data_IF_938422674789
#
_entry.id   IF_938422674789
#
_cell.length_a   1.000
_cell.length_b   1.000
_cell.length_c   1.000
_cell.angle_alpha   90.00
_cell.angle_beta   90.00
_cell.angle_gamma   90.00
#
_symmetry.space_group_name_H-M   'P 1'
#
loop_
_entity.id
_entity.type
_entity.pdbx_description
1 polymer ?
#
# COMPACT_ATOMS: atom_id res chain seq x y z
N UNK A 1 78.56 2.84 -21.14
CA UNK A 1 79.19 3.84 -20.57
C UNK A 1 78.43 5.18 -21.23
N UNK A 2 78.11 6.11 -20.24
CA UNK A 2 78.19 7.12 -20.01
C UNK A 2 76.83 7.81 -21.32
N UNK A 3 76.20 8.30 -21.14
CA UNK A 3 75.74 10.29 -21.38
C UNK A 3 74.45 10.31 -20.39
N UNK A 4 74.09 10.93 -20.03
CA UNK A 4 73.19 11.99 -19.25
C UNK A 4 73.49 13.39 -19.68
N UNK A 5 72.82 14.05 -20.71
CA UNK A 5 72.50 15.24 -20.03
C UNK A 5 70.97 15.98 -20.58
N UNK A 6 70.09 16.21 -20.88
CA UNK A 6 69.36 17.09 -19.93
C UNK A 6 68.36 18.42 -20.26
N UNK A 7 68.01 18.94 -19.74
CA UNK A 7 66.66 19.87 -20.21
C UNK A 7 65.91 20.64 -21.15
N UNK A 8 65.23 20.78 -21.16
CA UNK A 8 63.70 22.12 -20.88
C UNK A 8 62.61 22.09 -21.16
N UNK A 9 61.95 22.90 -19.74
CA UNK A 9 60.36 22.88 -20.09
C UNK A 9 60.17 24.04 -20.68
N UNK A 10 58.80 23.84 -21.91
CA UNK A 10 57.44 25.40 -21.02
C UNK A 10 56.84 24.96 -22.56
N UNK A 11 55.69 25.32 -22.12
CA UNK A 11 54.44 25.65 -22.50
C UNK A 11 53.66 25.02 -24.00
N UNK A 12 51.93 24.78 -23.37
CA UNK A 12 51.15 24.76 -24.20
C UNK A 12 50.40 24.35 -25.39
N UNK A 13 49.01 23.54 -25.44
CA UNK A 13 48.47 23.01 -26.13
C UNK A 13 48.04 23.17 -27.57
N UNK A 14 47.94 22.57 -28.63
CA UNK A 14 46.28 22.15 -28.97
C UNK A 14 46.35 20.37 -29.89
N UNK A 15 45.25 20.34 -29.75
CA UNK A 15 44.10 19.72 -30.86
C UNK A 15 44.99 18.39 -31.69
N UNK A 16 44.22 17.10 -31.40
CA UNK A 16 43.96 15.99 -32.49
C UNK A 16 45.01 15.23 -33.28
N UNK A 17 45.38 13.88 -33.21
CA UNK A 17 44.48 13.04 -33.82
C UNK A 17 44.11 11.40 -33.28
N UNK A 18 43.57 10.47 -33.36
CA UNK A 18 43.48 9.22 -33.44
C UNK A 18 44.42 8.05 -33.22
N UNK A 19 44.31 7.06 -32.62
CA UNK A 19 44.12 5.59 -32.84
C UNK A 19 42.70 5.36 -32.52
N UNK A 20 42.67 3.98 -32.77
CA UNK A 20 41.05 3.53 -32.85
C UNK A 20 41.20 2.51 -31.93
N UNK A 21 40.43 2.71 -30.85
CA UNK A 21 39.96 1.02 -30.57
C UNK A 21 38.35 0.84 -30.88
N UNK A 22 37.95 0.14 -31.61
CA UNK A 22 36.56 -0.27 -31.67
C UNK A 22 36.05 -1.26 -30.51
N UNK A 23 35.20 -0.69 -29.85
CA UNK A 23 34.51 -1.36 -29.22
C UNK A 23 32.93 -1.32 -29.21
N UNK A 24 32.88 -2.44 -30.48
CA UNK A 24 31.09 -2.90 -30.88
C UNK A 24 31.32 -4.21 -29.89
N UNK A 25 30.47 -3.95 -28.59
CA UNK A 25 29.68 -4.68 -27.74
C UNK A 25 29.21 -3.77 -27.12
N UNK A 26 27.19 -4.43 -27.04
CA UNK A 26 26.20 -3.68 -25.76
C UNK A 26 26.98 -4.20 -25.17
N UNK A 27 26.46 -3.15 -23.74
CA UNK A 27 26.61 -3.03 -22.12
C UNK A 27 25.43 -3.35 -22.11
N UNK A 28 25.47 -4.51 -21.10
CA UNK A 28 23.93 -4.60 -21.02
C UNK A 28 23.97 -3.91 -19.43
N UNK A 29 23.03 -2.65 -19.30
CA UNK A 29 22.56 -2.07 -18.22
C UNK A 29 21.22 -2.72 -18.35
N UNK A 30 21.13 -3.27 -17.49
CA UNK A 30 19.37 -3.53 -16.98
C UNK A 30 18.85 -2.70 -16.04
N UNK A 31 18.56 -1.85 -16.88
CA UNK A 31 17.25 -0.85 -16.56
C UNK A 31 15.86 -1.59 -17.00
N UNK A 32 14.92 -1.86 -16.12
CA UNK A 32 13.78 -1.43 -16.41
C UNK A 32 13.53 -0.14 -17.06
N UNK A 33 13.66 -0.19 -18.46
CA UNK A 33 13.35 0.80 -19.20
C UNK A 33 11.58 1.11 -19.39
N UNK A 34 11.13 1.47 -18.86
CA UNK A 34 9.82 1.93 -19.67
C UNK A 34 9.84 2.88 -20.93
N UNK A 35 10.62 1.73 -22.11
CA UNK A 35 10.69 2.29 -23.04
C UNK A 35 9.24 2.82 -23.94
N UNK A 36 9.98 4.25 -24.10
CA UNK A 36 8.97 5.28 -24.77
C UNK A 36 9.30 4.87 -26.50
N UNK A 37 7.97 4.00 -26.98
CA UNK A 37 7.35 3.93 -27.49
C UNK A 37 6.60 2.54 -28.03
N UNK A 38 6.43 1.31 -27.43
CA UNK A 38 5.73 0.47 -27.16
C UNK A 38 4.83 0.18 -26.40
N UNK A 39 4.82 1.57 -25.12
CA UNK A 39 4.22 1.04 -23.87
C UNK A 39 2.40 1.55 -23.89
N UNK A 40 2.36 2.51 -25.15
CA UNK A 40 0.90 2.95 -25.44
C UNK A 40 0.04 1.90 -26.03
N UNK A 41 0.62 0.73 -26.77
CA UNK A 41 -0.32 -0.27 -27.39
C UNK A 41 -0.22 -1.05 -26.08
N UNK A 42 0.63 -1.43 -25.02
CA UNK A 42 0.58 -2.66 -24.02
C UNK A 42 -0.23 -2.18 -22.41
N UNK A 43 -0.44 -1.00 -22.47
CA UNK A 43 -1.39 -0.26 -21.26
C UNK A 43 -2.87 -0.29 -21.78
N UNK A 44 -3.29 -0.02 -23.37
CA UNK A 44 -4.34 -0.43 -24.00
C UNK A 44 -4.86 -1.75 -23.84
N UNK A 45 -3.98 -2.59 -24.34
CA UNK A 45 -4.32 -3.98 -24.02
C UNK A 45 -4.05 -4.59 -22.77
N UNK A 46 -3.70 -4.06 -21.64
CA UNK A 46 -3.92 -4.73 -20.41
C UNK A 46 -4.90 -4.39 -20.00
N UNK A 47 -5.35 -2.92 -19.80
CA UNK A 47 -6.50 -2.88 -19.50
C UNK A 47 -7.79 -2.95 -20.28
N UNK A 48 -7.60 -3.34 -21.83
CA UNK A 48 -8.64 -4.32 -22.34
C UNK A 48 -8.68 -5.55 -22.11
N UNK A 49 -7.53 -6.24 -22.29
CA UNK A 49 -7.65 -8.02 -21.64
C UNK A 49 -8.07 -8.03 -20.41
N UNK A 50 -7.72 -7.51 -19.44
CA UNK A 50 -9.16 -7.24 -18.40
C UNK A 50 -10.50 -7.20 -18.57
N UNK A 51 -10.95 -6.32 -19.76
CA UNK A 51 -12.25 -5.96 -20.25
C UNK A 51 -12.59 -7.35 -21.34
N UNK A 52 -11.88 -7.81 -22.27
CA UNK A 52 -12.07 -8.69 -23.07
C UNK A 52 -11.48 -10.13 -22.56
N UNK A 53 -12.18 -10.54 -22.10
CA UNK A 53 -12.68 -12.00 -23.38
C UNK A 53 -14.05 -12.81 -23.31
N UNK A 54 -15.30 -12.01 -23.17
CA UNK A 54 -16.67 -12.52 -23.07
C UNK A 54 -17.68 -10.93 -23.11
N UNK A 55 -17.34 -10.25 -22.57
CA UNK A 55 -18.24 -8.92 -21.87
C UNK A 55 -18.76 -8.00 -22.91
N UNK A 56 -17.80 -7.44 -23.96
CA UNK A 56 -18.05 -6.24 -24.61
C UNK A 56 -18.58 -6.53 -25.96
N UNK A 57 -18.64 -7.41 -26.85
CA UNK A 57 -18.69 -7.79 -27.92
C UNK A 57 -20.02 -7.92 -28.67
N UNK A 58 -21.26 -8.56 -27.31
CA UNK A 58 -22.47 -8.45 -27.80
C UNK A 58 -23.23 -7.71 -26.48
N UNK A 59 -24.05 -7.09 -26.87
CA UNK A 59 -25.52 -6.71 -26.86
C UNK A 59 -25.37 -5.68 -25.90
N UNK A 60 -26.76 -4.41 -26.22
CA UNK A 60 -27.11 -3.72 -25.48
C UNK A 60 -27.74 -3.71 -24.09
N UNK A 61 -27.14 -3.97 -23.08
CA UNK A 61 -27.47 -3.62 -21.83
C UNK A 61 -26.47 -3.32 -20.43
N UNK A 62 -26.74 -1.79 -20.64
CA UNK A 62 -25.94 -1.29 -19.77
C UNK A 62 -25.89 -1.30 -18.45
N UNK A 63 -26.86 -1.41 -18.09
CA UNK A 63 -27.41 -1.47 -16.31
C UNK A 63 -27.27 -2.74 -15.48
N UNK A 64 -27.33 -4.24 -16.12
CA UNK A 64 -26.96 -5.16 -15.43
C UNK A 64 -25.78 -5.38 -15.55
N UNK A 65 -24.88 -4.97 -16.38
CA UNK A 65 -22.98 -5.21 -16.80
C UNK A 65 -22.34 -4.45 -15.72
N UNK A 66 -23.46 -3.18 -15.85
CA UNK A 66 -22.53 -2.26 -14.40
C UNK A 66 -22.67 -3.02 -13.14
N UNK A 67 -24.00 -3.18 -13.06
CA UNK A 67 -23.90 -3.71 -11.59
C UNK A 67 -23.10 -5.00 -11.18
N UNK A 68 -23.40 -5.57 -11.96
CA UNK A 68 -22.39 -6.94 -11.93
C UNK A 68 -21.01 -7.04 -12.00
N UNK A 69 -20.79 -6.09 -12.04
CA UNK A 69 -19.31 -5.31 -12.35
C UNK A 69 -18.63 -5.08 -11.19
N UNK A 70 -19.29 -4.29 -10.46
CA UNK A 70 -19.29 -3.46 -9.00
C UNK A 70 -19.51 -4.71 -8.08
N UNK A 71 -19.86 -5.74 -8.25
CA UNK A 71 -20.48 -7.00 -7.21
C UNK A 71 -19.14 -7.53 -7.12
N UNK A 72 -18.17 -8.08 -8.37
CA UNK A 72 -17.36 -8.36 -8.35
C UNK A 72 -16.08 -8.35 -7.54
N UNK A 73 -15.27 -8.86 -6.49
CA UNK A 73 -14.36 -8.36 -6.23
C UNK A 73 -13.29 -8.38 -6.93
N UNK A 74 -13.15 -8.84 -7.80
CA UNK A 74 -11.50 -8.86 -8.59
C UNK A 74 -11.90 -7.77 -9.43
N UNK A 75 -12.81 -7.55 -10.17
CA UNK A 75 -13.40 -6.04 -10.26
C UNK A 75 -13.17 -4.77 -9.26
N UNK A 76 -13.16 -4.45 -8.62
CA UNK A 76 -13.32 -3.87 -7.19
C UNK A 76 -11.81 -3.93 -7.13
N UNK A 77 -11.04 -4.60 -6.53
CA UNK A 77 -9.54 -4.87 -6.55
C UNK A 77 -9.17 -4.43 -7.50
N UNK A 78 -8.94 -4.31 -9.16
CA UNK A 78 -8.43 -4.12 -10.26
C UNK A 78 -8.53 -2.67 -10.16
N UNK A 79 -9.89 -2.25 -10.19
CA UNK A 79 -10.07 -0.66 -9.94
C UNK A 79 -9.27 -0.09 -9.05
N UNK A 80 -9.22 -0.10 -7.20
CA UNK A 80 -8.49 0.06 -6.77
C UNK A 80 -7.21 0.09 -6.56
N UNK A 81 -6.09 -0.52 -7.33
CA UNK A 81 -5.34 -1.21 -7.49
C UNK A 81 -4.78 -0.30 -8.48
N UNK A 82 -5.80 -0.14 -9.45
CA UNK A 82 -5.24 1.09 -10.82
C UNK A 82 -5.33 1.94 -10.73
N UNK A 83 -6.57 2.94 -9.65
CA UNK A 83 -6.54 4.23 -9.10
C UNK A 83 -5.12 4.63 -8.39
N UNK A 84 -4.26 3.47 -7.72
CA UNK A 84 -3.38 3.80 -6.73
C UNK A 84 -2.14 4.27 -7.46
N UNK A 85 -2.30 3.32 -8.38
CA UNK A 85 -1.06 3.17 -9.73
C UNK A 85 -1.28 5.09 -10.41
N UNK A 86 -2.45 5.03 -10.84
CA UNK A 86 -2.65 6.52 -11.07
C UNK A 86 -2.11 7.64 -9.97
N UNK A 87 -2.02 7.59 -8.90
CA UNK A 87 -1.17 8.41 -7.94
C UNK A 87 0.22 8.26 -8.61
N UNK A 88 1.33 7.35 -8.26
CA UNK A 88 2.55 6.87 -8.44
C UNK A 88 2.53 7.98 -10.21
N UNK A 89 1.52 7.71 -10.95
CA UNK A 89 1.80 7.98 -12.41
C UNK A 89 1.79 9.89 -12.60
N UNK A 90 0.57 10.35 -11.51
CA UNK A 90 0.64 11.82 -11.74
C UNK A 90 1.81 12.15 -11.06
N UNK A 91 2.52 11.98 -9.94
CA UNK A 91 3.79 12.32 -9.43
C UNK A 91 4.95 12.26 -10.57
N UNK A 92 5.14 11.20 -11.37
CA UNK A 92 6.03 11.31 -12.64
C UNK A 92 6.04 11.74 -13.12
N UNK A 93 4.07 11.92 -13.97
CA UNK A 93 3.95 12.91 -14.42
C UNK A 93 4.71 14.34 -14.29
N UNK A 94 4.41 14.98 -12.83
CA UNK A 94 4.64 16.35 -12.37
C UNK A 94 6.61 16.13 -12.41
N UNK A 95 7.10 15.49 -11.95
CA UNK A 95 8.59 15.02 -12.29
C UNK A 95 9.08 15.50 -13.48
N UNK A 96 8.45 14.81 -14.06
CA UNK A 96 8.86 14.84 -16.26
C UNK A 96 8.42 16.02 -16.71
N UNK A 97 7.33 16.62 -15.88
CA UNK A 97 6.75 17.87 -16.57
C UNK A 97 5.67 17.18 -17.56
N UNK A 98 4.86 16.34 -17.74
CA UNK A 98 4.27 15.67 -18.71
C UNK A 98 2.63 16.61 -18.63
N UNK A 99 2.22 17.32 -19.30
CA UNK A 99 1.37 18.10 -18.91
C UNK A 99 0.32 18.14 -20.53
N UNK A 100 -1.13 17.99 -20.04
CA UNK A 100 -1.99 18.55 -21.25
C UNK A 100 -2.23 16.49 -21.87
N UNK A 101 -2.29 16.75 -23.13
CA UNK A 101 -2.06 15.06 -23.97
C UNK A 101 -0.55 14.37 -23.65
N UNK A 102 0.31 15.11 -23.21
CA UNK A 102 1.60 14.49 -23.23
C UNK A 102 1.44 13.21 -21.50
N UNK A 103 0.21 13.70 -20.27
CA UNK A 103 -0.11 13.20 -19.20
C UNK A 103 -0.49 11.82 -19.85
N UNK A 104 0.40 10.99 -18.60
CA UNK A 104 -0.20 9.39 -18.66
C UNK A 104 -1.18 9.15 -17.57
N UNK A 105 -0.84 9.42 -16.74
CA UNK A 105 -2.14 9.49 -15.39
C UNK A 105 -3.38 9.29 -15.69
N UNK A 106 -4.03 10.74 -16.59
CA UNK A 106 -5.46 10.14 -16.72
C UNK A 106 -6.06 9.35 -17.49
N UNK A 107 -4.89 8.12 -18.22
CA UNK A 107 -5.58 6.83 -19.05
C UNK A 107 -5.94 6.19 -18.18
N UNK A 108 -5.94 6.11 -16.75
CA UNK A 108 -5.84 5.09 -15.66
C UNK A 108 -7.40 4.95 -15.26
N UNK A 109 -7.62 6.50 -14.66
CA UNK A 109 -9.09 6.66 -13.81
C UNK A 109 -9.95 6.78 -14.91
N UNK A 110 -9.73 6.83 -16.18
CA UNK A 110 -10.83 7.34 -17.23
C UNK A 110 -11.52 6.18 -17.86
N UNK A 111 -10.31 5.12 -18.09
CA UNK A 111 -10.39 3.54 -18.18
C UNK A 111 -11.96 2.94 -17.57
N UNK A 112 -11.99 3.40 -16.25
CA UNK A 112 -13.00 3.21 -15.51
C UNK A 112 -14.24 4.17 -15.11
N UNK A 113 -14.01 5.17 -16.10
CA UNK A 113 -15.31 6.25 -15.82
C UNK A 113 -15.18 6.97 -14.71
N UNK A 114 -13.88 7.47 -13.86
CA UNK A 114 -13.85 8.49 -13.05
C UNK A 114 -13.04 9.26 -13.50
N UNK A 115 -13.09 10.87 -12.46
CA UNK A 115 -12.33 11.89 -12.88
C UNK A 115 -11.28 12.56 -12.08
N UNK A 116 -10.57 12.95 -12.18
CA UNK A 116 -9.50 13.39 -10.81
C UNK A 116 -10.43 14.63 -9.89
N UNK A 117 -10.42 13.98 -9.03
CA UNK A 117 -11.24 15.28 -8.26
C UNK A 117 -10.42 16.56 -7.56
N UNK A 118 -9.39 16.37 -6.66
CA UNK A 118 -8.52 17.06 -6.40
C UNK A 118 -6.95 16.30 -6.13
N UNK A 119 -5.83 16.51 -6.24
CA UNK A 119 -4.51 15.81 -5.98
C UNK A 119 -4.60 16.26 -4.50
N UNK A 120 -3.93 15.15 -3.72
CA UNK A 120 -3.25 15.51 -2.65
C UNK A 120 -1.66 15.82 -2.59
N UNK A 121 -1.13 16.82 -2.20
CA UNK A 121 -0.11 17.20 -1.89
C UNK A 121 0.48 17.03 -0.65
N UNK A 122 2.02 17.29 -1.00
CA UNK A 122 3.04 16.86 0.90
C UNK A 122 3.29 18.25 0.96
N UNK A 123 3.28 19.09 1.92
CA UNK A 123 3.94 20.55 2.04
C UNK A 123 4.90 20.63 2.20
N UNK A 124 5.80 19.27 2.55
CA UNK A 124 7.01 19.34 2.74
C UNK A 124 7.88 19.79 1.59
N UNK A 125 7.79 18.61 0.34
CA UNK A 125 8.50 18.21 -0.51
C UNK A 125 7.34 18.66 -1.56
N UNK A 126 6.48 18.91 -1.69
CA UNK A 126 5.36 19.51 -2.82
C UNK A 126 5.20 18.64 -4.13
N UNK A 127 5.63 16.82 -3.02
CA UNK A 127 5.21 15.85 -3.90
C UNK A 127 3.61 15.73 -3.84
N UNK A 128 2.93 15.00 -4.86
CA UNK A 128 1.58 14.22 -4.87
C UNK A 128 2.29 12.85 -4.67
N UNK A 129 1.30 12.73 -3.61
CA UNK A 129 1.31 11.54 -2.88
C UNK A 129 -0.16 10.46 -2.57
N UNK A 130 -1.36 11.37 -2.79
CA UNK A 130 -2.73 11.00 -3.16
C UNK A 130 -3.16 11.54 -3.78
N UNK A 131 -4.55 11.38 -4.22
CA UNK A 131 -5.70 11.65 -5.44
C UNK A 131 -7.15 11.33 -4.73
N UNK A 132 -7.75 12.09 -4.98
CA UNK A 132 -9.37 12.22 -4.51
C UNK A 132 -9.85 11.55 -6.38
N UNK A 133 -10.42 10.33 -6.42
CA UNK A 133 -11.60 10.44 -8.12
C UNK A 133 -12.94 10.20 -7.65
N UNK A 134 -13.89 10.96 -8.42
CA UNK A 134 -15.22 10.90 -8.33
C UNK A 134 -15.26 10.12 -9.47
N UNK A 135 -16.53 9.22 -9.44
CA UNK A 135 -17.13 8.65 -10.56
C UNK A 135 -17.83 9.61 -11.50
N UNK A 136 -17.89 9.63 -12.44
CA UNK A 136 -18.36 10.52 -13.67
C UNK A 136 -19.77 9.56 -13.86
N UNK A 137 -20.40 10.85 -13.95
CA UNK A 137 -21.86 10.93 -13.93
C UNK A 137 -22.44 10.74 -15.57
N UNK A 138 -22.48 9.52 -15.79
CA UNK A 138 -22.77 9.85 -17.50
C UNK A 138 -24.48 10.36 -17.83
N UNK A 139 -25.32 10.02 -16.86
CA UNK A 139 -26.80 10.87 -17.09
C UNK A 139 -27.11 11.58 -15.93
N UNK A 140 -27.76 12.42 -15.96
CA UNK A 140 -28.84 13.07 -14.61
C UNK A 140 -30.25 12.11 -13.74
N UNK A 141 -30.40 10.97 -15.08
CA UNK A 141 -31.31 9.87 -14.52
C UNK A 141 -30.32 8.50 -14.63
N UNK A 142 -29.20 8.61 -14.16
CA UNK A 142 -28.25 7.63 -13.73
C UNK A 142 -28.51 7.44 -12.47
N UNK A 143 -29.22 6.52 -12.03
CA UNK A 143 -29.50 5.88 -10.52
C UNK A 143 -27.41 5.25 -10.17
N UNK A 144 -27.07 5.85 -10.04
CA UNK A 144 -25.34 5.21 -9.43
C UNK A 144 -25.70 3.80 -9.71
N UNK A 145 -25.20 2.76 -10.41
CA UNK A 145 -25.44 1.34 -9.57
C UNK A 145 -24.81 1.20 -7.96
N UNK A 146 -26.06 0.54 -6.95
CA UNK A 146 -26.13 0.66 -5.76
C UNK A 146 -24.81 0.13 -4.61
N UNK A 147 -23.45 0.12 -6.02
CA UNK A 147 -22.18 -0.37 -5.33
C UNK A 147 -21.43 -0.05 -5.75
N UNK A 148 -21.76 0.78 -6.65
CA UNK A 148 -20.25 1.43 -7.04
C UNK A 148 -19.68 2.80 -6.07
N UNK A 149 -18.60 2.96 -6.04
CA UNK A 149 -17.82 3.58 -5.49
C UNK A 149 -18.56 5.45 -5.85
N UNK A 150 -18.58 6.14 -5.19
CA UNK A 150 -18.95 7.57 -5.09
C UNK A 150 -17.49 8.71 -5.39
N UNK A 151 -16.80 8.11 -4.71
CA UNK A 151 -15.76 8.62 -4.54
C UNK A 151 -14.67 7.58 -4.24
N UNK A 152 -13.51 7.85 -4.88
CA UNK A 152 -12.34 6.70 -4.17
C UNK A 152 -11.40 7.56 -3.62
N UNK A 153 -10.03 7.68 -2.64
CA UNK A 153 -9.43 8.32 -2.12
C UNK A 153 -7.86 7.49 -1.52
N UNK A 154 -7.53 7.54 -2.83
CA UNK A 154 -6.00 7.06 -3.46
C UNK A 154 -4.76 7.37 -3.17
N UNK A 155 -3.82 6.50 -2.31
CA UNK A 155 -2.35 7.01 -1.85
C UNK A 155 -1.82 5.95 -1.98
N UNK A 156 -0.17 6.34 -2.45
CA UNK A 156 0.83 5.65 -3.38
C UNK A 156 2.11 5.66 -2.03
N UNK A 157 2.74 4.48 -2.56
CA UNK A 157 3.71 4.29 -1.53
C UNK A 157 5.03 5.48 -2.18
N UNK A 158 6.32 4.80 -1.42
CA UNK A 158 7.68 5.53 -2.05
C UNK A 158 7.65 5.43 -3.43
N UNK A 159 8.03 6.46 -4.00
CA UNK A 159 8.54 6.50 -5.19
C UNK A 159 10.22 6.63 -5.14
N UNK A 160 11.13 4.93 -5.67
CA UNK A 160 12.56 4.65 -5.51
C UNK A 160 12.83 4.49 -6.71
N UNK A 161 13.93 4.45 -6.78
CA UNK A 161 14.52 4.08 -8.35
C UNK A 161 15.73 2.96 -7.89
N UNK A 162 15.57 1.56 -8.83
CA UNK A 162 16.23 0.77 -8.57
C UNK A 162 16.32 0.36 -7.65
N UNK A 163 18.18 0.18 -7.05
CA UNK A 163 18.32 -0.83 -5.61
C UNK A 163 18.16 -0.22 -4.74
N UNK A 164 17.64 1.12 -4.68
CA UNK A 164 17.61 2.14 -3.22
C UNK A 164 16.01 1.88 -3.00
N UNK A 165 15.23 1.50 -3.83
CA UNK A 165 14.21 0.78 -3.38
C UNK A 165 13.71 0.62 -2.00
N UNK A 166 14.60 -0.92 -1.95
CA UNK A 166 14.51 -1.73 -0.52
C UNK A 166 14.95 -0.53 0.92
N UNK A 167 16.10 0.08 0.89
CA UNK A 167 16.96 0.78 1.77
C UNK A 167 15.49 2.01 2.05
N UNK A 168 15.65 2.91 1.26
CA UNK A 168 14.39 4.05 1.52
C UNK A 168 12.96 3.59 2.09
N UNK A 169 12.28 2.70 1.48
CA UNK A 169 11.38 1.84 2.17
C UNK A 169 11.51 1.87 3.67
N UNK A 170 12.55 1.01 3.86
CA UNK A 170 13.26 0.68 5.44
C UNK A 170 13.28 1.79 5.70
N UNK A 171 14.12 2.80 5.61
CA UNK A 171 14.29 4.17 6.43
C UNK A 171 12.94 5.01 5.99
N UNK A 172 12.14 4.85 5.20
CA UNK A 172 10.60 5.58 5.46
C UNK A 172 9.71 4.72 6.61
N UNK A 173 9.56 3.26 6.46
CA UNK A 173 8.86 2.76 7.90
C UNK A 173 9.69 3.08 8.82
N UNK A 174 10.36 2.96 9.11
CA UNK A 174 11.66 2.94 10.46
C UNK A 174 11.16 4.42 10.88
N UNK A 175 11.30 5.83 9.95
CA UNK A 175 10.66 7.08 10.48
C UNK A 175 9.00 7.19 10.83
N UNK A 176 8.39 6.03 10.11
CA UNK A 176 7.32 6.22 10.62
C UNK A 176 6.92 5.68 12.24
N UNK A 177 7.71 4.07 11.69
CA UNK A 177 7.54 3.89 13.26
C UNK A 177 7.84 4.10 14.77
N UNK A 178 8.64 5.19 14.74
CA UNK A 178 8.99 6.84 15.84
C UNK A 178 8.19 7.65 15.83
N UNK A 179 6.92 7.77 14.93
CA UNK A 179 6.70 9.47 14.97
C UNK A 179 4.94 9.27 14.02
N UNK A 180 4.65 7.85 13.66
CA UNK A 180 3.84 7.62 12.47
C UNK A 180 2.76 8.62 12.10
N UNK A 181 2.44 9.59 13.55
CA UNK A 181 1.24 10.34 12.90
C UNK A 181 1.78 12.19 12.82
N UNK A 182 3.05 11.77 12.94
CA UNK A 182 3.84 13.23 13.03
C UNK A 182 3.94 14.08 11.85
N UNK A 183 4.02 12.99 10.52
CA UNK A 183 4.22 13.09 9.20
C UNK A 183 3.06 13.69 8.36
N UNK A 184 3.61 15.09 8.09
CA UNK A 184 2.07 15.93 7.01
C UNK A 184 1.83 14.98 6.10
N UNK A 185 2.21 13.78 5.56
CA UNK A 185 1.21 13.23 4.50
C UNK A 185 0.20 12.88 5.58
N UNK A 186 0.36 11.67 6.63
CA UNK A 186 -0.50 10.98 7.22
C UNK A 186 -1.43 12.24 7.77
N UNK A 187 -1.00 13.19 7.89
CA UNK A 187 -2.12 14.50 8.60
C UNK A 187 -3.12 14.87 7.90
N UNK A 188 -2.65 15.07 6.32
CA UNK A 188 -3.10 15.04 5.34
C UNK A 188 -4.14 13.98 4.75
N UNK A 189 -3.40 13.14 4.65
CA UNK A 189 -4.56 11.92 4.39
C UNK A 189 -5.69 11.66 5.38
N UNK A 190 -5.73 11.75 6.71
CA UNK A 190 -6.80 11.33 7.51
C UNK A 190 -7.84 12.94 7.17
N UNK A 191 -6.96 14.01 7.31
CA UNK A 191 -8.10 15.20 6.92
C UNK A 191 -8.85 15.33 5.63
N UNK A 192 -8.26 14.23 4.47
CA UNK A 192 -8.93 14.48 2.85
C UNK A 192 -9.93 13.32 3.39
N UNK A 193 -9.74 12.00 3.45
CA UNK A 193 -10.89 11.29 4.04
C UNK A 193 -11.57 11.67 4.88
N UNK A 194 -11.98 12.81 5.98
CA UNK A 194 -12.25 13.35 7.02
C UNK A 194 -13.73 14.33 6.01
N UNK A 195 -12.97 14.95 5.50
CA UNK A 195 -13.32 16.30 4.37
C UNK A 195 -14.31 15.66 3.33
N UNK A 196 -13.87 14.53 2.62
CA UNK A 196 -14.90 13.53 1.75
C UNK A 196 -15.88 13.07 2.28
N UNK A 197 -15.64 12.35 3.39
CA UNK A 197 -16.99 12.09 4.28
C UNK A 197 -17.81 13.03 4.81
N UNK A 198 -17.56 14.03 5.14
CA UNK A 198 -18.10 15.30 5.84
C UNK A 198 -18.83 16.27 4.52
N UNK A 199 -18.50 16.34 3.42
CA UNK A 199 -18.60 16.94 2.04
C UNK A 199 -19.69 16.03 1.45
N UNK A 200 -19.47 15.02 1.30
CA UNK A 200 -20.49 13.88 0.15
C UNK A 200 -21.41 12.93 1.15
N UNK A 201 -21.43 12.80 2.29
CA UNK A 201 -21.56 11.79 2.77
C UNK A 201 -20.74 10.72 3.09
N UNK A 202 -20.95 9.44 4.25
CA UNK A 202 -20.16 8.68 4.24
C UNK A 202 -20.25 7.00 2.66
N UNK A 203 -21.86 7.31 2.22
CA UNK A 203 -21.70 5.83 1.52
C UNK A 203 -21.32 6.03 0.48
N UNK A 204 -20.79 5.05 -0.31
CA UNK A 204 -20.12 4.20 -1.00
C UNK A 204 -18.57 5.53 -1.57
N UNK A 205 -17.93 5.49 -0.66
CA UNK A 205 -16.51 6.15 -0.66
C UNK A 205 -15.73 4.87 0.21
N UNK A 206 -14.52 4.68 -1.09
CA UNK A 206 -13.45 4.08 -1.05
C UNK A 206 -12.63 4.78 -0.09
N UNK A 207 -11.59 3.94 0.28
CA UNK A 207 -10.05 4.48 0.77
C UNK A 207 -8.71 3.33 -0.11
N UNK A 208 -7.83 3.55 -1.01
CA UNK A 208 -7.03 2.68 -1.22
C UNK A 208 -5.82 2.95 -1.00
N UNK A 209 -4.66 2.11 -0.67
CA UNK A 209 -3.66 2.77 -0.41
C UNK A 209 -2.30 1.56 -0.58
N UNK A 210 -1.37 1.94 -1.66
CA UNK A 210 0.04 1.01 -1.74
C UNK A 210 1.17 1.10 -0.87
N UNK A 211 1.89 0.09 -0.25
CA UNK A 211 2.94 0.35 0.52
C UNK A 211 2.65 1.25 1.67
N UNK A 212 3.71 2.12 1.84
CA UNK A 212 3.03 3.86 2.60
C UNK A 212 1.94 3.63 2.51
N UNK A 213 1.64 4.24 1.79
CA UNK A 213 0.40 4.73 1.16
C UNK A 213 -1.14 3.65 1.71
N UNK A 214 -0.63 2.37 1.72
CA UNK A 214 -1.66 1.57 2.52
C UNK A 214 -2.08 2.13 3.74
N UNK A 215 -0.37 2.02 4.67
CA UNK A 215 -0.55 2.49 6.22
C UNK A 215 -1.59 3.93 6.49
N UNK A 216 -1.35 4.81 5.37
CA UNK A 216 -2.26 6.13 5.46
C UNK A 216 -3.63 5.83 5.18
N UNK A 217 -4.05 4.85 4.24
CA UNK A 217 -5.27 4.36 3.80
C UNK A 217 -5.88 3.92 5.33
N UNK A 218 -5.25 2.48 6.12
CA UNK A 218 -5.22 1.88 7.16
C UNK A 218 -5.46 2.93 8.51
N UNK A 219 -4.54 3.56 8.90
CA UNK A 219 -4.61 4.63 9.63
C UNK A 219 -6.39 6.16 9.55
N UNK A 220 -6.20 5.95 8.27
CA UNK A 220 -8.09 6.84 8.09
C UNK A 220 -8.99 5.99 8.41
N UNK A 221 -8.70 4.88 7.83
CA UNK A 221 -9.90 4.23 7.84
C UNK A 221 -10.06 3.86 9.17
N UNK A 222 -9.14 3.24 10.25
CA UNK A 222 -9.44 3.44 12.04
C UNK A 222 -9.55 4.37 12.02
N UNK A 223 -9.25 5.75 11.96
CA UNK A 223 -10.03 6.87 12.47
C UNK A 223 -11.71 6.96 12.22
N UNK A 224 -12.12 6.59 11.04
CA UNK A 224 -13.24 6.68 10.40
C UNK A 224 -14.33 5.98 11.29
N UNK A 225 -13.46 5.06 11.68
CA UNK A 225 -14.18 3.27 12.25
C UNK A 225 -14.80 3.69 13.47
N UNK A 226 -13.91 4.38 14.14
CA UNK A 226 -13.65 4.68 15.62
C UNK A 226 -14.58 5.56 15.50
N UNK A 227 -15.26 6.31 14.63
CA UNK A 227 -16.31 7.08 14.72
C UNK A 227 -17.60 6.66 14.01
N UNK A 228 -17.55 5.40 13.78
CA UNK A 228 -18.75 4.75 13.50
C UNK A 228 -19.00 4.73 11.58
N UNK A 229 -18.18 5.26 11.24
CA UNK A 229 -18.22 5.15 9.80
C UNK A 229 -16.74 4.19 9.24
N UNK A 230 -17.48 2.97 8.80
CA UNK A 230 -16.73 1.96 8.12
C UNK A 230 -16.94 2.35 6.91
N UNK A 231 -15.69 2.83 6.36
CA UNK A 231 -15.23 2.42 4.66
C UNK A 231 -14.85 1.33 4.37
N UNK A 232 -15.56 1.37 2.79
CA UNK A 232 -14.67 -0.19 2.25
C UNK A 232 -12.98 0.57 1.94
N UNK A 233 -12.36 -0.49 2.31
CA UNK A 233 -11.06 -0.38 2.21
C UNK A 233 -9.71 -1.08 1.69
N UNK A 234 -8.91 -0.81 0.62
CA UNK A 234 -8.51 -1.40 -0.54
C UNK A 234 -6.81 -1.53 0.36
N UNK A 235 -6.06 -1.99 0.96
CA UNK A 235 -4.95 -2.35 1.33
C UNK A 235 -3.67 -2.90 0.35
N UNK A 236 -3.14 -2.38 -0.23
CA UNK A 236 -2.22 -3.49 -1.08
C UNK A 236 -1.06 -2.92 -0.51
N UNK A 237 -0.35 -4.51 -0.11
CA UNK A 237 1.04 -4.85 0.30
C UNK A 237 1.40 -3.52 1.74
N UNK A 238 0.75 -3.56 2.64
CA UNK A 238 0.52 -2.45 3.53
C UNK A 238 1.65 -3.21 4.55
N UNK A 239 2.79 -2.09 5.30
CA UNK A 239 3.79 -2.53 5.89
C UNK A 239 3.18 -2.88 7.01
N UNK A 240 3.89 -4.03 8.05
CA UNK A 240 3.21 -4.39 9.13
C UNK A 240 4.85 -4.43 10.28
N UNK A 241 4.40 -3.25 11.41
CA UNK A 241 5.47 -2.77 11.98
C UNK A 241 5.92 -3.28 13.07
N UNK A 242 6.16 -4.70 12.76
CA UNK A 242 6.97 -6.09 14.26
C UNK A 242 7.76 -6.49 13.57
N UNK A 243 8.34 -7.51 14.38
CA UNK A 243 9.45 -8.51 14.26
C UNK A 243 9.13 -9.08 13.03
N UNK A 244 9.84 -9.61 11.87
CA UNK A 244 9.45 -10.17 10.86
C UNK A 244 8.96 -11.45 11.01
N UNK A 245 8.14 -12.45 12.19
CA UNK A 245 8.36 -13.69 12.44
C UNK A 245 7.90 -15.00 11.76
N UNK A 246 7.47 -13.96 10.45
CA UNK A 246 7.14 -15.16 9.01
C UNK A 246 8.20 -15.40 8.47
N UNK A 247 9.32 -14.82 8.59
CA UNK A 247 10.71 -15.17 7.67
C UNK A 247 11.09 -16.26 8.22
N UNK A 248 10.68 -16.95 9.59
CA UNK A 248 11.16 -18.00 10.24
C UNK A 248 10.46 -19.45 9.43
N UNK A 249 11.50 -20.08 8.67
CA UNK A 249 10.87 -21.39 8.19
C UNK A 249 10.56 -22.52 8.99
N UNK A 250 11.00 -22.83 10.58
CA UNK A 250 10.67 -23.75 11.57
C UNK A 250 8.98 -23.01 11.86
N UNK A 251 8.19 -24.21 11.38
CA UNK A 251 6.87 -23.68 11.88
C UNK A 251 6.37 -23.68 13.11
N UNK A 252 7.28 -24.41 13.78
CA UNK A 252 7.54 -25.17 15.41
C UNK A 252 7.60 -24.25 15.98
N UNK A 253 8.96 -23.36 15.67
CA UNK A 253 9.46 -21.66 16.10
C UNK A 253 8.72 -20.89 16.28
N UNK A 254 8.42 -20.49 14.73
CA UNK A 254 7.32 -19.72 14.38
C UNK A 254 6.15 -19.51 15.62
N UNK A 255 5.35 -20.40 16.12
CA UNK A 255 4.25 -20.60 16.49
C UNK A 255 5.08 -20.49 17.98
N UNK A 256 5.95 -20.95 18.65
CA UNK A 256 6.01 -21.00 19.67
C UNK A 256 6.79 -19.17 19.84
N UNK A 257 7.30 -18.58 19.16
CA UNK A 257 7.14 -17.49 19.47
C UNK A 257 6.26 -16.63 19.25
N UNK A 258 4.95 -16.83 18.51
CA UNK A 258 3.91 -16.03 18.72
C UNK A 258 3.45 -16.24 20.13
N UNK A 259 3.43 -17.45 20.57
CA UNK A 259 2.39 -17.50 21.26
C UNK A 259 2.88 -17.19 22.57
N UNK A 260 4.31 -17.56 23.24
CA UNK A 260 4.80 -16.82 23.80
C UNK A 260 5.00 -15.03 23.95
N UNK A 261 5.03 -14.89 23.50
CA UNK A 261 5.17 -13.32 22.96
C UNK A 261 3.35 -12.82 23.29
N UNK A 262 2.13 -13.24 22.97
CA UNK A 262 0.99 -13.41 22.94
C UNK A 262 0.71 -13.31 24.75
N UNK A 263 1.07 -14.19 24.78
CA UNK A 263 1.34 -14.47 27.11
C UNK A 263 1.86 -13.59 27.73
N UNK A 264 3.33 -13.49 27.57
CA UNK A 264 4.07 -12.29 27.75
C UNK A 264 3.46 -11.21 27.84
N UNK A 265 2.85 -10.27 26.44
CA UNK A 265 1.96 -9.18 26.47
C UNK A 265 1.03 -9.24 27.46
N UNK A 266 0.29 -10.02 27.31
CA UNK A 266 -0.92 -10.11 28.16
C UNK A 266 -0.70 -10.11 29.63
N UNK A 267 0.55 -10.89 30.35
CA UNK A 267 0.93 -10.94 31.55
C UNK A 267 1.05 -9.45 31.95
N UNK A 268 1.80 -8.78 31.11
CA UNK A 268 2.30 -6.99 31.04
C UNK A 268 1.37 -6.74 31.47
N UNK A 269 0.04 -6.44 30.66
CA UNK A 269 -1.20 -5.56 30.03
C UNK A 269 -1.80 -6.08 31.12
N UNK A 270 -2.15 -7.05 32.02
CA UNK A 270 -3.19 -7.64 33.26
C UNK A 270 -2.43 -6.90 34.11
N UNK A 271 -0.75 -6.86 34.26
CA UNK A 271 -0.17 -6.22 35.87
C UNK A 271 -0.03 -4.60 35.66
N UNK A 272 -0.42 -4.01 34.75
CA UNK A 272 0.11 -2.79 34.57
C UNK A 272 -1.88 -2.18 34.59
N UNK A 273 -2.68 -2.81 34.26
CA UNK A 273 -4.25 -2.81 34.45
C UNK A 273 -4.25 -2.49 36.58
N UNK A 274 -3.78 -3.66 36.60
CA UNK A 274 -3.60 -3.03 38.02
C UNK A 274 -3.03 -1.67 38.63
N UNK A 275 -2.27 -1.12 37.99
CA UNK A 275 -1.54 -0.02 38.69
C UNK A 275 -2.45 1.01 38.27
N UNK A 276 -2.89 1.64 37.07
CA UNK A 276 -3.34 2.78 36.71
C UNK A 276 -4.79 2.44 36.38
N UNK A 277 -5.73 2.84 37.42
CA UNK A 277 -7.35 2.63 37.33
C UNK A 277 -7.12 4.06 36.53
N UNK A 278 -7.34 4.85 35.69
CA UNK A 278 -7.69 5.57 34.86
C UNK A 278 -6.90 6.19 33.73
N UNK A 279 -7.22 5.29 32.77
CA UNK A 279 -8.14 6.05 31.22
C UNK A 279 -8.27 5.10 30.49
N UNK A 280 -9.41 5.62 29.63
CA UNK A 280 -10.05 4.79 28.79
C UNK A 280 -9.40 4.10 27.85
N UNK A 281 -8.83 2.78 27.53
CA UNK A 281 -9.03 2.81 26.13
C UNK A 281 -9.53 1.33 25.67
N UNK A 282 -10.27 1.09 26.93
CA UNK A 282 -11.05 -0.24 26.13
C UNK A 282 -12.34 -0.32 25.40
N UNK A 283 -12.01 0.56 24.24
CA UNK A 283 -13.43 1.03 23.62
C UNK A 283 -13.04 0.88 22.16
N UNK A 284 -11.42 1.04 21.60
CA UNK A 284 -10.63 1.26 20.71
C UNK A 284 -10.92 0.05 20.04
N UNK A 285 -10.62 -1.11 20.59
CA UNK A 285 -10.45 -2.00 19.24
C UNK A 285 -11.81 -2.62 19.13
N UNK A 286 -12.75 -2.85 19.97
CA UNK A 286 -14.33 -3.28 20.04
C UNK A 286 -15.13 -2.22 18.64
N UNK A 287 -14.52 -1.25 18.66
CA UNK A 287 -15.20 -0.28 17.77
C UNK A 287 -14.66 -0.70 16.50
N UNK A 288 -13.44 -1.27 16.41
CA UNK A 288 -12.83 -1.36 14.98
C UNK A 288 -13.04 -2.88 14.21
N UNK A 289 -13.51 -3.67 15.10
CA UNK A 289 -13.97 -4.84 15.33
C UNK A 289 -15.52 -5.53 14.14
N UNK A 290 -15.88 -4.15 14.09
CA UNK A 290 -17.31 -4.49 12.37
C UNK A 290 -16.64 -4.17 11.14
N UNK A 291 -15.28 -3.21 11.45
CA UNK A 291 -14.65 -2.69 10.29
C UNK A 291 -14.10 -4.04 9.24
N UNK A 292 -13.98 -4.37 8.34
CA UNK A 292 -13.44 -4.75 7.50
C UNK A 292 -12.71 -4.92 6.31
N UNK A 293 -11.52 -3.97 6.26
CA UNK A 293 -10.70 -3.56 5.26
C UNK A 293 -10.43 -4.96 4.23
N UNK A 294 -10.30 -5.14 3.03
CA UNK A 294 -9.54 -5.72 2.39
C UNK A 294 -8.35 -5.33 2.21
N UNK A 295 -7.79 -6.18 3.00
CA UNK A 295 -6.06 -6.69 2.99
C UNK A 295 -5.67 -7.49 1.92
N UNK A 296 -4.48 -6.69 1.06
CA UNK A 296 -3.54 -7.79 -0.26
C UNK A 296 -2.58 -7.75 -0.06
N UNK A 297 -2.12 -9.44 0.49
CA UNK A 297 -0.42 -9.71 0.77
C UNK A 297 0.06 -10.68 -0.08
N UNK A 298 1.43 -10.03 -0.59
CA UNK A 298 2.26 -11.36 -0.70
C UNK A 298 3.16 -11.96 0.25
N UNK A 299 3.15 -13.33 0.23
CA UNK A 299 4.04 -13.70 0.89
C UNK A 299 5.38 -13.71 0.56
N UNK A 300 6.22 -13.64 -0.69
CA UNK A 300 7.12 -13.01 -1.17
C UNK A 300 7.69 -11.64 -0.54
N UNK A 301 6.33 -10.71 -0.22
CA UNK A 301 7.31 -9.00 0.41
C UNK A 301 7.26 -9.58 2.12
N UNK A 302 8.38 -9.42 2.56
CA UNK A 302 8.96 -9.45 4.15
C UNK A 302 8.03 -8.24 4.38
N UNK A 303 7.63 -7.22 3.98
CA UNK A 303 7.19 -5.62 4.69
C UNK A 303 5.80 -6.15 4.73
N UNK A 304 4.72 -6.99 4.32
CA UNK A 304 3.40 -7.17 4.44
C UNK A 304 3.08 -9.04 5.11
N UNK A 305 3.74 -9.35 4.86
CA UNK A 305 3.98 -11.06 4.61
C UNK A 305 3.58 -11.49 6.30
N UNK A 306 3.44 -10.54 7.44
CA UNK A 306 3.53 -11.10 8.53
C UNK A 306 1.90 -10.73 9.01
N UNK A 307 1.65 -9.97 7.98
CA UNK A 307 -0.31 -10.24 7.97
C UNK A 307 -0.66 -11.38 7.78
N UNK A 308 -0.37 -11.76 7.38
CA UNK A 308 -1.04 -13.64 6.94
C UNK A 308 -0.59 -14.40 8.38
N UNK A 309 0.68 -13.76 8.76
CA UNK A 309 1.19 -14.86 10.37
C UNK A 309 0.14 -14.16 11.38
N UNK A 310 -0.01 -13.20 11.63
CA UNK A 310 -0.72 -12.55 13.10
C UNK A 310 -2.09 -13.15 12.61
N UNK A 311 -2.59 -13.28 11.16
CA UNK A 311 -4.25 -13.51 11.83
C UNK A 311 -4.15 -14.90 11.53
N UNK A 312 -3.38 -15.57 11.23
CA UNK A 312 -3.72 -16.97 11.51
C UNK A 312 -2.77 -17.14 12.97
N UNK A 313 -2.28 -16.68 13.34
CA UNK A 313 -2.03 -16.64 14.91
C UNK A 313 -3.26 -16.20 15.86
N UNK A 314 -3.73 -15.44 16.07
CA UNK A 314 -5.16 -15.13 16.09
C UNK A 314 -6.13 -16.28 15.90
N UNK A 315 -6.32 -16.93 14.78
CA UNK A 315 -7.71 -17.83 14.73
C UNK A 315 -7.15 -18.75 15.55
N UNK A 316 -5.86 -19.38 15.51
CA UNK A 316 -5.27 -20.04 16.32
C UNK A 316 -5.39 -20.62 17.31
N UNK A 317 -5.37 -19.02 18.06
CA UNK A 317 -5.63 -18.61 19.68
C UNK A 317 -6.57 -18.88 20.05
N UNK A 318 -7.62 -17.98 19.14
CA UNK A 318 -9.20 -18.47 19.50
C UNK A 318 -9.63 -20.08 19.57
N UNK A 319 -9.13 -20.82 18.32
CA UNK A 319 -9.28 -22.41 18.06
C UNK A 319 -8.92 -23.29 19.16
N UNK A 320 -7.86 -22.44 20.17
CA UNK A 320 -7.06 -23.32 21.10
C UNK A 320 -7.70 -22.49 22.56
N UNK A 321 -8.92 -21.78 22.44
CA UNK A 321 -9.47 -21.30 24.40
C UNK A 321 -8.74 -19.87 24.38
N UNK A 322 -7.50 -19.96 24.07
CA UNK A 322 -6.72 -19.06 24.31
C UNK A 322 -6.97 -17.48 23.47
N UNK A 323 -8.39 -17.13 22.85
CA UNK A 323 -8.36 -15.83 22.39
C UNK A 323 -8.36 -15.03 23.75
N UNK A 324 -9.32 -14.21 24.33
CA UNK A 324 -8.97 -13.31 25.31
C UNK A 324 -7.31 -13.40 25.78
N UNK A 325 -6.52 -14.13 25.82
CA UNK A 325 -5.41 -13.75 25.82
C UNK A 325 -4.56 -13.21 25.09
N UNK A 326 -4.93 -13.50 23.47
CA UNK A 326 -4.50 -12.91 22.31
C UNK A 326 -5.30 -11.78 21.91
N UNK A 327 -6.44 -11.48 22.25
CA UNK A 327 -7.33 -10.23 22.16
C UNK A 327 -6.30 -9.04 23.27
N UNK A 328 -6.23 -9.32 24.49
CA UNK A 328 -5.57 -8.21 24.89
C UNK A 328 -3.70 -8.87 24.83
N UNK A 329 -3.26 -9.61 23.91
CA UNK A 329 -1.80 -8.83 23.52
C UNK A 329 -1.95 -8.23 22.69
N UNK A 330 -3.08 -7.99 21.27
CA UNK A 330 -2.63 -7.56 20.46
C UNK A 330 -3.04 -5.85 20.79
N UNK A 331 -4.13 -5.72 21.63
CA UNK A 331 -4.30 -4.53 22.00
C UNK A 331 -3.17 -3.58 23.14
N UNK A 332 -2.00 -4.23 22.82
CA UNK A 332 -0.73 -3.79 23.25
C UNK A 332 0.25 -4.16 22.44
N UNK A 333 1.20 -3.52 22.73
CA UNK A 333 2.21 -3.81 22.25
C UNK A 333 3.99 -4.22 23.60
N UNK A 334 4.68 -4.97 23.74
CA UNK A 334 5.69 -5.47 24.66
C UNK A 334 6.26 -3.67 25.04
N UNK A 335 6.57 -3.56 23.58
CA UNK A 335 8.06 -2.12 23.59
C UNK A 335 6.66 -0.69 24.44
N UNK A 336 5.49 -0.64 23.72
CA UNK A 336 4.29 0.29 24.53
C UNK A 336 4.13 0.18 25.64
N UNK A 337 4.21 -1.26 26.51
CA UNK A 337 4.01 -1.49 27.99
C UNK A 337 4.97 -0.91 28.24
N UNK A 338 6.25 -1.61 28.13
CA UNK A 338 7.24 -0.85 29.00
C UNK A 338 7.46 0.81 28.94
N UNK A 339 7.84 1.00 27.69
CA UNK A 339 7.24 2.76 27.57
C UNK A 339 6.08 3.58 28.83
N UNK A 340 5.34 2.55 28.63
CA UNK A 340 4.07 3.49 29.43
C UNK A 340 4.39 3.09 31.46
N UNK A 341 5.20 1.88 31.52
CA UNK A 341 5.84 1.70 32.74
C UNK A 341 6.87 2.67 33.06
N UNK A 342 7.80 3.07 32.15
CA UNK A 342 8.26 4.34 32.39
C UNK A 342 8.23 5.58 31.95
N UNK A 343 6.67 5.87 32.02
CA UNK A 343 5.77 7.18 32.03
C UNK A 343 5.39 7.83 30.86
N UNK A 344 6.21 6.90 30.05
CA UNK A 344 5.92 7.85 28.19
C UNK A 344 5.05 6.91 27.78
N UNK A 345 3.57 7.90 27.29
CA UNK A 345 2.41 7.57 26.56
C UNK A 345 2.61 6.95 25.21
N UNK A 346 2.74 5.30 25.37
CA UNK A 346 2.35 4.51 24.11
C UNK A 346 1.32 4.73 23.14
N UNK A 347 1.62 5.11 22.05
CA UNK A 347 1.26 5.36 20.97
C UNK A 347 0.00 3.78 20.54
N UNK A 348 -0.94 3.86 20.02
CA UNK A 348 -1.31 2.33 19.80
C UNK A 348 -0.83 2.21 18.45
N UNK A 349 -0.99 0.43 18.19
CA UNK A 349 0.06 0.36 17.07
C UNK A 349 -0.83 0.32 15.80
N UNK A 350 -0.48 1.22 15.16
CA UNK A 350 -0.86 1.46 13.84
C UNK A 350 -1.49 0.74 12.91
N UNK A 351 -0.71 -0.72 12.53
CA UNK A 351 -1.11 -1.75 11.68
C UNK A 351 -1.66 -2.71 11.89
N UNK A 352 -2.04 -2.25 13.49
CA UNK A 352 -3.09 -3.90 14.16
C UNK A 352 -4.52 -3.78 13.51
N UNK A 353 -4.83 -4.62 13.12
CA UNK A 353 -6.68 -4.16 13.22
C UNK A 353 -7.21 -6.00 13.91
N UNK A 354 -8.57 -5.49 14.14
CA UNK A 354 -9.63 -6.73 14.91
C UNK A 354 -9.23 -7.74 14.12
N UNK A 355 -10.41 -7.17 12.57
CA UNK A 355 -10.81 -8.17 11.35
C UNK A 355 -10.67 -7.19 9.99
N UNK A 356 -9.79 -8.34 9.29
CA UNK A 356 -9.81 -8.02 7.69
C UNK A 356 -10.53 -8.96 6.90
N UNK A 357 -10.63 -8.90 5.81
CA UNK A 357 -11.05 -9.96 4.57
C UNK A 357 -9.23 -9.78 3.53
N UNK A 358 -8.50 -11.02 4.28
CA UNK A 358 -6.57 -11.22 3.85
C UNK A 358 -6.81 -11.72 2.50
N UNK A 359 -6.43 -11.29 1.36
CA UNK A 359 -6.10 -11.61 0.24
C UNK A 359 -4.94 -12.28 -0.12
N UNK A 360 -4.40 -13.52 -0.19
CA UNK A 360 -3.53 -13.69 -0.72
C UNK A 360 -2.87 -14.02 -2.23
N UNK A 361 -1.72 -13.24 -2.30
CA UNK A 361 -1.25 -13.52 -3.73
C UNK A 361 -0.69 -14.91 -3.93
N UNK A 362 -0.99 -16.01 -4.23
CA UNK A 362 0.22 -17.47 -4.58
C UNK A 362 0.76 -17.41 -5.36
N UNK A 363 1.05 -16.33 -6.29
CA UNK A 363 1.88 -16.86 -7.55
C UNK A 363 3.52 -16.53 -6.87
N UNK A 364 4.43 -16.98 -7.67
CA UNK A 364 5.77 -17.08 -7.22
C UNK A 364 6.22 -15.63 -7.83
N UNK A 365 6.65 -15.11 -7.17
CA UNK A 365 7.16 -13.70 -7.25
C UNK A 365 8.59 -14.09 -7.60
N UNK A 366 9.60 -13.22 -8.75
CA UNK A 366 11.06 -13.47 -9.19
C UNK A 366 12.28 -12.58 -7.96
N UNK A 367 11.49 -11.55 -7.25
CA UNK A 367 12.20 -10.93 -6.28
C UNK A 367 11.32 -10.28 -5.62
N UNK A 368 11.74 -9.58 -4.78
CA UNK A 368 10.82 -8.09 -3.79
C UNK A 368 10.38 -7.49 -4.02
N UNK A 369 10.82 -6.41 -5.50
CA UNK A 369 10.42 -5.49 -6.66
C UNK A 369 8.99 -5.89 -7.07
N UNK A 370 9.13 -7.34 -7.61
CA UNK A 370 7.58 -7.81 -8.29
C UNK A 370 6.79 -8.07 -6.97
N UNK A 371 7.11 -9.13 -5.94
CA UNK A 371 6.45 -8.88 -4.73
C UNK A 371 5.41 -8.02 -4.17
N UNK A 372 6.17 -6.82 -3.92
CA UNK A 372 5.91 -5.94 -3.21
C UNK A 372 5.24 -5.17 -4.19
N UNK A 373 4.98 -5.01 -5.76
CA UNK A 373 4.74 -4.16 -6.50
C UNK A 373 3.06 -4.29 -7.22
N UNK A 374 2.36 -3.12 -6.67
CA UNK A 374 1.27 -3.15 -6.95
C UNK A 374 0.71 -3.41 -8.35
N UNK A 375 1.21 -3.67 -9.47
CA UNK A 375 1.02 -4.22 -10.35
C UNK A 375 0.10 -5.88 -10.55
N UNK A 376 0.69 -6.66 -9.52
CA UNK A 376 0.31 -8.03 -9.23
C UNK A 376 -1.01 -7.84 -8.72
N UNK A 377 -1.85 -6.62 -8.64
CA UNK A 377 -3.17 -6.65 -7.86
C UNK A 377 -4.63 -6.67 -9.06
N UNK A 378 -4.12 -6.05 -10.41
CA UNK A 378 -4.85 -5.73 -11.36
C UNK A 378 -4.73 -6.79 -12.77
N UNK A 379 -3.54 -7.88 -12.39
CA UNK A 379 -3.64 -9.12 -13.21
C UNK A 379 -4.56 -9.84 -13.29
N UNK A 380 -4.94 -10.89 -14.42
CA UNK A 380 -6.34 -11.34 -14.66
C UNK A 380 -5.27 -12.80 -14.17
N UNK A 381 -4.41 -13.27 -14.92
CA UNK A 381 -3.69 -14.85 -14.69
C UNK A 381 -3.47 -14.81 -13.34
N UNK A 382 -3.77 -14.48 -11.72
CA UNK A 382 -3.49 -14.90 -11.05
C UNK A 382 -4.22 -15.44 -9.87
N UNK A 383 -3.52 -16.72 -8.71
CA UNK A 383 -4.73 -17.10 -8.53
C UNK A 383 -4.41 -16.28 -7.27
N UNK A 384 -5.64 -16.57 -6.23
CA UNK A 384 -5.66 -15.45 -4.72
C UNK A 384 -6.35 -16.24 -4.10
N UNK A 385 -6.18 -16.67 -3.04
CA UNK A 385 -7.14 -16.88 -1.40
C UNK A 385 -7.38 -16.12 -0.63
N UNK A 386 -8.19 -15.77 -0.45
CA UNK A 386 -9.11 -15.00 0.29
C UNK A 386 -9.80 -15.25 1.52
N UNK A 387 -9.25 -15.14 2.86
CA UNK A 387 -10.02 -15.35 3.71
C UNK A 387 -10.14 -14.71 4.97
N UNK A 388 -11.68 -14.61 5.48
CA UNK A 388 -12.24 -13.33 6.13
C UNK A 388 -11.66 -14.06 7.50
N UNK A 389 -11.24 -12.94 8.72
CA UNK A 389 -11.16 -13.34 9.88
C UNK A 389 -11.83 -12.12 10.37
N UNK A 390 -12.41 -12.16 11.22
CA UNK A 390 -13.40 -11.51 12.51
C UNK A 390 -12.92 -11.65 13.50
N UNK A 391 -12.63 -11.01 14.59
CA UNK A 391 -12.59 -10.80 15.89
C UNK A 391 -13.06 -10.09 16.70
N UNK A 392 -13.96 -10.10 17.67
CA UNK A 392 -14.46 -9.14 18.73
C UNK A 392 -13.02 -8.41 19.78
#
# INVERSE_FOLDING_TARGET
>A
MASETAIVKVSESPISERENFDLSGPVYLTTVDCSVDGDRYQLRYDIALSLSSSLWERVGYSKVISIALWTNPCHRRSVAASLVQAVYILERDRQEKREGDQALAPLWWKAFNFELYRQLIDDADSCIFGAIYKLSSTSPDDRHPAQAPRYIVAFRGTITKGDAFMRDLELDIHIIRNGLHQTSRFEIAIQAVRHVVATFGSHNIWIAGHSLGAAMALLAGKNMAKCGVLLDAFLFNSPFFSAPIERIKDKKVKHGLRFAGSVITAGLALAMKSKNQANRSGGTFDSLAAWLPQLFVNPGDHICAEYVGYFEHRKRMEDMGAGEIERLATQHSIGGLVLNAFGKQSEEAPHLIPSAHVTVNKAAARDFKEAHGIHQWWRSDLQFETKTYTFS
#
